data_IF_628529368593
#
_entry.id   IF_628529368593
#
_cell.length_a   1.000
_cell.length_b   1.000
_cell.length_c   1.000
_cell.angle_alpha   90.00
_cell.angle_beta   90.00
_cell.angle_gamma   90.00
#
_symmetry.space_group_name_H-M   'P 1'
#
loop_
_entity.id
_entity.type
_entity.pdbx_description
1 polymer ?
#
# COMPACT_ATOMS: atom_id res chain seq x y z
N UNK A 1 5.69 1.59 11.93
CA UNK A 1 5.38 -0.01 12.34
C UNK A 1 5.17 -0.16 14.37
N UNK A 2 4.45 -0.68 14.17
CA UNK A 2 3.49 -1.17 15.67
C UNK A 2 4.29 -2.33 16.55
N UNK A 3 5.42 -2.55 15.97
CA UNK A 3 6.38 -3.57 16.76
C UNK A 3 6.81 -3.20 18.15
N UNK A 4 6.80 -2.44 18.40
CA UNK A 4 7.00 -1.84 20.11
C UNK A 4 6.00 -2.59 20.60
N UNK A 5 5.04 -2.44 20.67
CA UNK A 5 4.00 -3.66 21.43
C UNK A 5 4.17 -4.99 21.19
N UNK A 6 5.05 -5.44 20.50
CA UNK A 6 4.89 -7.14 20.86
C UNK A 6 6.34 -7.41 21.03
N UNK A 7 6.72 -6.65 21.65
CA UNK A 7 8.02 -7.52 22.79
C UNK A 7 8.16 -8.87 23.48
N UNK A 8 8.91 -9.31 22.82
CA UNK A 8 9.18 -10.65 23.51
C UNK A 8 8.01 -11.70 23.01
N UNK A 9 7.34 -11.22 21.77
CA UNK A 9 6.43 -12.46 21.36
C UNK A 9 6.65 -12.78 20.07
N UNK A 10 5.73 -14.14 19.60
CA UNK A 10 6.01 -14.81 18.65
C UNK A 10 5.19 -13.93 17.02
N UNK A 11 5.74 -13.51 16.22
CA UNK A 11 4.95 -12.50 14.61
C UNK A 11 5.05 -13.54 13.51
N UNK A 12 3.69 -13.04 13.24
CA UNK A 12 4.01 -13.33 11.13
C UNK A 12 3.74 -12.06 10.67
N UNK A 13 4.70 -12.32 9.70
CA UNK A 13 4.99 -11.49 8.47
C UNK A 13 4.12 -12.23 7.47
N UNK A 14 3.10 -11.75 6.78
CA UNK A 14 3.05 -11.89 5.24
C UNK A 14 3.18 -11.03 3.83
N UNK A 15 3.43 -11.94 3.18
CA UNK A 15 4.73 -11.13 2.34
C UNK A 15 5.74 -11.32 1.59
N UNK A 16 6.53 -10.95 0.85
CA UNK A 16 7.51 -11.36 0.38
C UNK A 16 8.31 -10.40 -0.98
N UNK A 17 7.66 -9.34 -0.74
CA UNK A 17 8.39 -7.89 -1.65
C UNK A 17 9.47 -7.36 -0.18
N UNK A 18 9.74 -6.35 -0.41
CA UNK A 18 10.51 -5.55 -0.24
C UNK A 18 10.34 -4.87 1.30
N UNK A 19 9.26 -4.60 1.09
CA UNK A 19 8.03 -4.34 2.67
C UNK A 19 8.50 -5.10 3.14
N UNK A 20 8.04 -6.59 2.98
CA UNK A 20 7.70 -7.35 4.16
C UNK A 20 8.92 -7.58 4.67
N UNK A 21 9.91 -7.67 3.83
CA UNK A 21 11.30 -8.46 4.46
C UNK A 21 11.85 -7.47 5.26
N UNK A 22 11.49 -5.90 4.85
CA UNK A 22 12.23 -4.76 5.59
C UNK A 22 11.43 -5.29 7.16
N UNK A 23 10.01 -5.17 7.25
CA UNK A 23 9.67 -4.86 8.22
C UNK A 23 9.87 -6.20 9.09
N UNK A 24 9.75 -7.43 8.25
CA UNK A 24 10.24 -8.24 9.31
C UNK A 24 11.76 -8.76 9.91
N UNK A 25 12.92 -8.09 9.38
CA UNK A 25 13.81 -7.35 9.60
C UNK A 25 13.80 -6.27 11.19
N UNK A 26 13.37 -5.40 11.32
CA UNK A 26 12.49 -4.42 12.01
C UNK A 26 11.66 -4.96 13.24
N UNK A 27 11.21 -5.60 12.79
CA UNK A 27 10.24 -7.06 14.12
C UNK A 27 11.09 -7.64 14.75
N UNK A 28 12.14 -8.12 14.31
CA UNK A 28 13.22 -9.07 15.09
C UNK A 28 14.36 -8.03 16.26
N UNK A 29 13.94 -7.24 15.89
CA UNK A 29 14.13 -5.98 17.21
C UNK A 29 13.17 -6.29 18.83
N UNK A 30 12.19 -6.42 18.26
CA UNK A 30 11.05 -6.96 19.51
C UNK A 30 10.45 -8.05 19.63
N UNK A 31 10.73 -8.80 18.54
CA UNK A 31 9.84 -10.07 18.49
C UNK A 31 11.31 -11.18 19.30
N UNK A 32 10.66 -12.24 19.47
CA UNK A 32 11.57 -13.64 19.96
C UNK A 32 11.51 -14.19 18.68
N UNK A 33 10.83 -14.37 17.97
CA UNK A 33 10.60 -15.25 16.66
C UNK A 33 9.65 -14.21 15.42
N UNK A 34 9.69 -13.84 14.01
CA UNK A 34 8.97 -13.50 13.40
C UNK A 34 9.46 -14.14 11.96
N UNK A 35 8.00 -15.04 11.36
CA UNK A 35 8.06 -16.26 10.67
C UNK A 35 7.41 -15.18 9.37
N UNK A 36 8.21 -15.08 8.62
CA UNK A 36 7.64 -14.92 7.09
C UNK A 36 6.46 -16.13 6.28
N UNK A 37 5.59 -15.55 5.83
CA UNK A 37 4.53 -16.23 5.43
C UNK A 37 4.52 -15.84 3.88
N UNK A 38 5.40 -16.58 2.73
CA UNK A 38 5.19 -16.21 1.44
C UNK A 38 5.01 -17.86 0.62
N UNK A 39 4.14 -16.86 -0.40
CA UNK A 39 3.25 -17.41 -1.46
C UNK A 39 3.86 -18.75 -2.32
N UNK A 40 5.41 -18.40 -2.55
CA UNK A 40 6.31 -18.52 -3.44
C UNK A 40 7.08 -19.35 -2.51
N UNK A 41 8.14 -20.77 -3.29
CA UNK A 41 9.52 -20.76 -2.48
C UNK A 41 10.76 -19.73 -2.63
N UNK A 42 10.37 -18.66 -3.37
CA UNK A 42 11.86 -17.31 -3.01
C UNK A 42 11.03 -15.82 -3.14
N UNK A 43 11.60 -14.79 -2.25
CA UNK A 43 11.23 -13.93 -2.06
C UNK A 43 11.47 -12.91 -3.01
N UNK A 44 10.64 -12.21 -3.62
CA UNK A 44 10.64 -11.15 -4.75
C UNK A 44 11.62 -9.89 -4.32
N UNK A 45 11.73 -9.97 -2.99
CA UNK A 45 12.66 -8.50 -1.87
C UNK A 45 14.37 -8.83 -2.96
N UNK A 46 14.89 -7.08 -3.04
CA UNK A 46 15.89 -7.21 -3.27
C UNK A 46 17.41 -8.11 -2.27
N UNK A 47 18.06 -8.35 -3.20
CA UNK A 47 19.38 -9.20 -2.86
C UNK A 47 19.81 -8.81 -1.68
N UNK A 48 19.83 -7.85 -1.39
CA UNK A 48 20.80 -6.97 0.16
C UNK A 48 19.54 -7.34 1.33
N UNK A 49 18.20 -7.24 0.88
CA UNK A 49 17.69 -7.50 2.13
C UNK A 49 16.78 -8.80 2.06
N UNK A 50 17.02 -10.07 1.39
CA UNK A 50 17.00 -11.30 1.09
C UNK A 50 18.25 -12.33 1.93
N UNK A 51 19.27 -11.55 1.98
CA UNK A 51 20.43 -11.71 2.42
C UNK A 51 20.52 -11.73 3.81
N UNK A 52 20.20 -10.65 4.07
CA UNK A 52 19.81 -10.09 5.32
C UNK A 52 18.86 -10.65 6.42
N UNK A 53 17.62 -11.32 5.51
CA UNK A 53 16.46 -12.05 6.34
C UNK A 53 17.21 -13.33 6.24
N UNK A 54 17.88 -13.66 5.55
CA UNK A 54 18.56 -15.35 5.74
C UNK A 54 19.32 -15.58 6.68
N UNK A 55 20.11 -14.50 6.78
CA UNK A 55 21.05 -14.18 8.12
C UNK A 55 20.86 -14.16 9.60
N UNK A 56 19.36 -13.78 9.84
CA UNK A 56 18.66 -13.68 10.80
C UNK A 56 18.36 -14.61 11.59
N UNK A 57 18.87 -15.11 12.18
CA UNK A 57 18.66 -16.35 13.64
C UNK A 57 17.41 -15.94 13.99
N UNK A 58 16.21 -14.98 13.80
CA UNK A 58 15.42 -14.66 14.63
C UNK A 58 14.45 -15.10 13.30
N UNK A 59 14.35 -15.13 11.91
CA UNK A 59 13.44 -15.18 10.80
C UNK A 59 13.74 -16.54 10.66
N UNK A 60 11.89 -16.99 10.50
CA UNK A 60 11.91 -18.58 9.75
C UNK A 60 10.95 -17.83 8.62
N UNK A 61 11.21 -18.98 7.29
CA UNK A 61 10.39 -18.61 6.15
C UNK A 61 9.41 -19.91 6.23
N UNK A 62 8.04 -19.42 5.86
CA UNK A 62 7.03 -20.46 5.68
C UNK A 62 6.67 -20.33 4.52
N UNK A 63 7.06 -21.12 3.61
CA UNK A 63 6.92 -21.06 2.03
C UNK A 63 5.95 -21.65 1.49
N UNK A 64 5.21 -21.31 -0.10
CA UNK A 64 4.05 -21.97 -0.59
C UNK A 64 2.91 -21.67 0.37
N UNK A 65 3.10 -20.42 0.86
CA UNK A 65 2.25 -20.58 1.84
C UNK A 65 1.26 -19.30 1.65
N UNK A 66 -0.30 -19.62 1.67
CA UNK A 66 -0.87 -18.29 2.06
C UNK A 66 -1.73 -18.23 3.11
N UNK A 67 -2.14 -17.05 3.60
CA UNK A 67 -2.94 -17.10 5.27
C UNK A 67 -4.40 -17.19 5.10
N UNK A 68 -5.25 -17.75 5.35
CA UNK A 68 -6.73 -18.09 4.89
C UNK A 68 -7.64 -17.89 6.01
N UNK A 69 -7.00 -17.62 7.14
CA UNK A 69 -7.39 -17.06 8.90
C UNK A 69 -6.73 -16.12 9.18
N UNK A 70 -7.52 -15.26 10.58
CA UNK A 70 -6.43 -14.94 11.69
C UNK A 70 -7.80 -15.41 12.87
N UNK A 71 -6.63 -16.05 13.36
CA UNK A 71 -7.23 -16.61 14.93
C UNK A 71 -7.04 -16.11 15.91
N UNK A 72 -8.07 -15.82 16.91
CA UNK A 72 -7.84 -15.12 17.98
C UNK A 72 -9.44 -15.11 18.63
N UNK A 73 -9.50 -14.64 19.72
CA UNK A 73 -10.55 -14.14 20.88
C UNK A 73 -10.25 -12.81 21.53
N UNK A 74 -10.67 -11.70 21.17
CA UNK A 74 -10.19 -10.66 21.30
C UNK A 74 -8.76 -10.27 21.05
N UNK A 75 -8.13 -11.17 20.94
CA UNK A 75 -6.42 -10.86 20.76
C UNK A 75 -5.98 -11.94 19.73
N UNK A 76 -5.15 -11.61 18.55
CA UNK A 76 -4.41 -12.53 17.90
C UNK A 76 -3.91 -14.12 18.91
N UNK A 77 -4.36 -15.28 18.23
CA UNK A 77 -3.61 -16.33 18.60
C UNK A 77 -3.38 -16.93 18.00
N UNK A 78 -3.17 -16.65 16.39
CA UNK A 78 -2.89 -17.32 15.66
C UNK A 78 -3.34 -17.01 14.07
N UNK A 79 -2.59 -18.27 13.11
CA UNK A 79 -3.17 -17.96 11.73
C UNK A 79 -3.51 -19.10 11.04
N UNK A 80 -4.63 -19.60 10.53
CA UNK A 80 -4.53 -20.86 9.54
C UNK A 80 -3.97 -20.20 8.31
N UNK A 81 -3.20 -21.54 7.59
CA UNK A 81 -2.57 -21.25 5.89
C UNK A 81 -2.54 -22.77 5.41
N UNK A 82 -2.78 -22.56 4.02
CA UNK A 82 -2.80 -23.62 3.07
C UNK A 82 -1.66 -23.38 2.43
N UNK A 83 -1.02 -24.72 1.84
CA UNK A 83 -0.27 -24.37 1.51
C UNK A 83 -0.28 -24.62 -0.23
N UNK A 84 -0.02 -23.61 -0.84
CA UNK A 84 0.00 -23.21 -2.39
C UNK A 84 -0.38 -24.26 -3.72
N UNK A 85 1.25 -25.44 -3.15
CA UNK A 85 1.27 -26.50 -4.22
C UNK A 85 0.35 -27.97 -3.88
N UNK A 86 0.03 -28.08 -2.21
CA UNK A 86 -0.08 -29.53 -1.56
C UNK A 86 -1.94 -28.87 -1.54
N UNK A 87 -2.31 -27.81 -1.18
CA UNK A 87 -3.72 -27.51 -0.67
C UNK A 87 -3.82 -28.13 0.64
N UNK A 88 -2.55 -28.07 1.53
CA UNK A 88 -2.49 -29.03 2.83
C UNK A 88 -2.98 -27.73 3.83
N UNK A 89 -3.76 -27.75 4.74
CA UNK A 89 -3.81 -26.87 5.49
C UNK A 89 -3.17 -27.40 7.02
N UNK A 90 -2.66 -25.70 7.54
CA UNK A 90 -2.51 -26.27 8.90
C UNK A 90 -2.79 -25.05 9.76
N UNK A 91 -2.29 -25.04 11.14
CA UNK A 91 -2.17 -23.61 11.91
C UNK A 91 -0.96 -23.24 12.66
N UNK A 92 -0.65 -21.86 12.78
CA UNK A 92 0.77 -21.03 13.34
C UNK A 92 0.17 -20.56 14.39
N UNK A 93 0.47 -21.27 15.57
CA UNK A 93 0.52 -19.59 16.85
C UNK A 93 1.53 -18.90 16.55
N UNK A 94 0.80 -17.88 16.98
CA UNK A 94 1.10 -16.29 16.77
C UNK A 94 0.28 -15.30 17.38
N UNK A 95 1.35 -14.47 18.40
CA UNK A 95 0.95 -13.23 19.16
C UNK A 95 0.08 -11.99 18.10
N UNK A 96 1.00 -11.63 16.96
CA UNK A 96 0.84 -10.64 15.95
C UNK A 96 1.19 -11.03 14.39
N UNK A 97 0.22 -10.16 13.62
CA UNK A 97 0.30 -10.72 12.54
C UNK A 97 0.35 -8.99 11.52
N UNK A 98 1.66 -9.40 10.95
CA UNK A 98 1.99 -8.30 10.09
C UNK A 98 1.54 -8.16 8.49
N UNK A 99 0.70 -7.61 7.80
CA UNK A 99 0.34 -7.51 6.30
C UNK A 99 1.23 -6.59 5.32
N UNK A 100 2.04 -7.38 4.45
CA UNK A 100 2.36 -6.53 3.52
C UNK A 100 2.35 -6.41 1.86
N UNK A 101 1.52 -7.43 2.02
CA UNK A 101 1.08 -7.89 0.34
C UNK A 101 0.84 -6.95 -0.58
N UNK A 102 1.40 -6.05 -0.66
CA UNK A 102 0.93 -4.58 -1.71
C UNK A 102 -0.06 -4.03 -0.78
N UNK A 103 -0.22 -2.82 -1.73
CA UNK A 103 -1.36 -1.73 -1.60
C UNK A 103 -1.74 -0.94 -2.93
N UNK A 104 -3.20 -1.44 -3.12
CA UNK A 104 -3.90 -1.00 -4.71
C UNK A 104 -5.04 0.19 -3.79
N UNK A 105 -4.08 1.70 -4.48
CA UNK A 105 -5.05 2.86 -4.24
C UNK A 105 -6.37 2.50 -4.89
N UNK A 106 -7.13 2.74 -4.10
CA UNK A 106 -8.96 3.16 -4.12
C UNK A 106 -9.24 3.96 -4.87
N UNK A 107 -9.12 3.77 -6.28
CA UNK A 107 -9.10 5.19 -7.66
C UNK A 107 -10.82 4.45 -7.99
N UNK A 108 -11.70 3.91 -7.52
CA UNK A 108 -12.68 3.49 -8.36
C UNK A 108 -13.91 4.40 -8.28
N UNK A 109 -13.80 5.78 -7.64
CA UNK A 109 -14.92 6.82 -8.13
C UNK A 109 -14.11 8.00 -9.05
N UNK A 110 -12.57 8.05 -9.38
CA UNK A 110 -11.52 8.93 -10.23
C UNK A 110 -11.49 7.92 -11.35
N UNK A 111 -11.58 6.58 -11.53
CA UNK A 111 -11.52 5.80 -12.68
C UNK A 111 -12.29 6.37 -13.81
N UNK A 112 -10.84 6.91 -15.17
CA UNK A 112 -11.59 7.20 -16.60
C UNK A 112 -12.03 8.79 -15.92
N UNK A 113 -11.97 10.03 -15.45
CA UNK A 113 -12.31 11.11 -15.01
C UNK A 113 -11.22 11.93 -14.40
N UNK A 114 -9.77 11.37 -13.80
CA UNK A 114 -8.48 11.75 -13.24
C UNK A 114 -7.46 10.34 -13.56
N UNK A 115 -6.33 11.76 -14.43
CA UNK A 115 -5.49 10.91 -14.44
C UNK A 115 -4.66 9.95 -13.73
N UNK A 116 -4.61 8.60 -14.01
CA UNK A 116 -3.93 8.04 -13.37
C UNK A 116 -2.29 7.28 -13.49
N UNK A 117 -1.55 7.03 -12.95
CA UNK A 117 -0.39 6.45 -13.52
C UNK A 117 -0.43 4.34 -13.03
N UNK A 118 0.51 3.62 -13.92
CA UNK A 118 0.69 2.44 -14.28
C UNK A 118 0.07 2.06 -12.88
N UNK A 119 0.54 2.13 -12.00
CA UNK A 119 -0.17 1.86 -10.60
C UNK A 119 -1.09 1.97 -10.12
N UNK A 120 -2.39 2.78 -10.99
CA UNK A 120 -3.25 3.59 -9.99
C UNK A 120 -3.36 4.79 -9.34
N UNK A 121 -2.18 5.10 -9.10
CA UNK A 121 -2.25 6.73 -8.54
C UNK A 121 -2.95 7.57 -9.52
N UNK A 122 -3.26 8.64 -8.56
CA UNK A 122 -3.34 9.78 -9.20
C UNK A 122 -2.34 10.61 -9.40
N UNK A 123 -2.17 11.19 -10.93
CA UNK A 123 -0.92 11.88 -10.92
C UNK A 123 -1.44 13.52 -10.76
N UNK A 124 -0.79 14.25 -10.12
CA UNK A 124 -0.37 15.64 -9.50
C UNK A 124 0.91 16.18 -9.81
N UNK A 125 0.68 17.24 -9.63
CA UNK A 125 1.86 18.15 -9.95
C UNK A 125 2.09 18.78 -8.25
N UNK A 126 3.35 19.37 -8.22
CA UNK A 126 4.26 19.79 -7.09
C UNK A 126 3.08 20.39 -6.50
N UNK A 127 1.92 21.46 -6.95
CA UNK A 127 0.92 21.94 -6.38
C UNK A 127 -0.41 21.13 -5.88
N UNK A 128 -0.08 19.77 -6.12
CA UNK A 128 -1.51 18.90 -5.44
C UNK A 128 -2.36 19.21 -6.60
N UNK A 129 -2.05 19.79 -7.87
CA UNK A 129 -3.11 20.06 -8.89
C UNK A 129 -3.55 18.43 -9.66
N UNK A 130 -4.43 18.13 -9.41
CA UNK A 130 -4.84 16.75 -10.99
C UNK A 130 -5.17 17.54 -12.51
N UNK A 131 -4.91 16.59 -13.14
CA UNK A 131 -5.45 16.83 -14.52
C UNK A 131 -6.85 17.84 -15.07
N UNK A 132 -7.40 17.90 -13.95
CA UNK A 132 -8.77 18.43 -13.89
C UNK A 132 -8.91 19.35 -12.90
N UNK A 133 -8.57 21.24 -13.48
CA UNK A 133 -9.19 22.22 -12.46
C UNK A 133 -9.97 22.21 -11.58
N UNK A 134 -9.59 22.69 -10.28
CA UNK A 134 -10.21 22.81 -9.11
C UNK A 134 -10.11 21.09 -8.36
N UNK A 135 -9.71 20.48 -8.95
CA UNK A 135 -9.11 18.75 -8.39
C UNK A 135 -8.08 18.84 -7.75
N UNK A 136 -7.84 18.82 -6.55
CA UNK A 136 -6.47 18.55 -6.14
C UNK A 136 -6.71 17.24 -5.31
N UNK A 137 -5.27 16.50 -5.22
CA UNK A 137 -5.13 15.02 -4.65
C UNK A 137 -4.00 14.96 -3.83
N UNK A 138 -4.21 14.76 -2.60
CA UNK A 138 -3.25 14.31 -1.49
C UNK A 138 -3.00 13.17 -0.73
N UNK A 139 -2.00 12.83 0.02
CA UNK A 139 -2.00 11.41 0.88
C UNK A 139 -1.61 10.16 -0.19
N UNK A 140 -2.09 9.13 0.50
CA UNK A 140 -1.54 7.68 -0.41
C UNK A 140 -1.64 7.47 -2.00
N UNK A 141 -3.11 7.82 -2.35
CA UNK A 141 -3.93 8.08 -3.40
C UNK A 141 -3.04 8.52 -4.22
N UNK A 142 -2.01 9.52 -4.23
CA UNK A 142 -1.33 10.19 -5.12
C UNK A 142 0.27 9.58 -4.93
N UNK A 143 0.59 9.62 -3.33
CA UNK A 143 1.90 9.36 -2.90
C UNK A 143 2.21 7.87 -3.00
N UNK A 144 2.87 7.36 -4.06
CA UNK A 144 3.30 6.04 -3.86
C UNK A 144 4.75 5.38 -3.25
N UNK A 145 5.25 6.25 -3.01
CA UNK A 145 6.65 6.39 -2.52
C UNK A 145 6.89 6.44 -1.15
N UNK A 146 6.26 7.35 -0.15
CA UNK A 146 6.28 7.23 1.05
C UNK A 146 5.11 6.60 1.84
N UNK A 147 4.32 7.01 1.46
CA UNK A 147 3.03 6.39 1.78
C UNK A 147 3.02 6.42 3.98
N UNK A 148 3.15 7.44 4.11
CA UNK A 148 3.44 7.97 6.08
C UNK A 148 1.89 9.08 6.21
N UNK A 149 1.60 9.10 7.14
CA UNK A 149 -0.05 9.31 7.75
C UNK A 149 1.29 11.28 7.89
N UNK A 150 2.45 11.35 7.94
CA UNK A 150 2.91 13.02 8.70
C UNK A 150 3.31 13.39 6.71
N UNK A 151 3.28 12.62 5.75
CA UNK A 151 3.93 12.99 4.20
C UNK A 151 2.20 13.11 4.12
N UNK A 152 1.25 12.58 4.08
CA UNK A 152 0.02 12.89 4.01
C UNK A 152 -0.73 13.87 4.37
N UNK A 153 -0.59 14.52 5.76
CA UNK A 153 -0.88 15.76 6.38
C UNK A 153 -0.37 16.98 5.67
N UNK A 154 0.98 16.61 5.41
CA UNK A 154 1.38 17.87 5.07
C UNK A 154 1.04 17.76 3.26
N UNK A 155 0.66 16.91 2.68
CA UNK A 155 0.53 17.06 1.30
C UNK A 155 -1.32 17.70 1.28
N UNK A 156 -1.95 17.12 2.49
CA UNK A 156 -3.54 17.57 2.74
C UNK A 156 -3.32 19.26 2.96
N UNK A 157 -2.37 20.14 3.85
CA UNK A 157 -1.92 21.18 4.32
C UNK A 157 -1.61 22.04 2.93
N UNK A 158 -0.88 21.42 1.78
CA UNK A 158 -0.69 21.66 0.65
C UNK A 158 -1.30 21.84 -0.76
N UNK A 159 -2.65 21.11 -0.44
CA UNK A 159 -3.25 21.07 -1.68
C UNK A 159 -4.51 22.15 -1.06
N UNK A 160 -5.13 22.10 0.42
CA UNK A 160 -6.33 23.20 0.59
C UNK A 160 -5.48 24.57 0.45
N UNK A 161 -4.60 25.32 0.63
CA UNK A 161 -4.24 26.56 0.37
C UNK A 161 -3.80 26.99 -1.16
N UNK A 162 -3.80 25.36 -2.40
CA UNK A 162 -4.03 24.94 -3.56
C UNK A 162 -5.11 25.88 -4.02
N UNK A 163 -6.51 24.97 -3.57
CA UNK A 163 -7.40 25.17 -3.08
C UNK A 163 -8.15 26.24 -3.12
N UNK A 164 -7.98 27.12 -1.93
CA UNK A 164 -7.82 28.57 -1.68
C UNK A 164 -7.38 29.56 -2.54
N UNK A 165 -6.48 29.49 -2.90
CA UNK A 165 -5.91 30.25 -4.41
C UNK A 165 -6.91 30.25 -5.42
N UNK A 166 -7.08 28.56 -5.79
CA UNK A 166 -7.96 28.37 -7.52
C UNK A 166 -9.28 29.41 -7.04
N UNK A 167 -9.75 29.51 -5.71
CA UNK A 167 -10.94 29.64 -5.15
C UNK A 167 -10.77 31.30 -5.52
N UNK A 168 -10.19 32.14 -5.29
CA UNK A 168 -9.59 33.43 -4.92
C UNK A 168 -9.07 33.94 -6.24
N UNK A 169 -8.71 33.38 -7.29
CA UNK A 169 -8.56 33.63 -8.33
C UNK A 169 -10.55 33.43 -9.21
N UNK A 170 -10.42 32.33 -9.27
CA UNK A 170 -11.60 32.07 -9.86
C UNK A 170 -12.70 33.17 -9.14
N UNK A 171 -13.02 34.04 -8.19
CA UNK A 171 -14.16 34.90 -7.62
C UNK A 171 -13.37 35.99 -8.09
N UNK A 172 -12.39 36.19 -8.48
CA UNK A 172 -11.68 38.09 -9.33
C UNK A 172 -11.86 37.56 -10.28
N UNK A 173 -12.01 36.82 -11.42
CA UNK A 173 -11.80 36.80 -12.63
C UNK A 173 -13.43 36.81 -12.75
N UNK A 174 -14.66 36.35 -12.33
CA UNK A 174 -15.95 36.75 -12.82
C UNK A 174 -16.20 35.42 -13.23
N UNK A 175 -16.18 34.24 -12.53
CA UNK A 175 -16.68 32.81 -13.14
C UNK A 175 -17.80 32.92 -13.38
N UNK A 176 -18.64 32.75 -14.72
CA UNK A 176 -19.73 32.64 -15.32
C UNK A 176 -19.71 31.22 -16.19
N UNK A 177 -19.24 30.46 -15.36
CA UNK A 177 -20.11 29.16 -15.64
C UNK A 177 -19.32 28.45 -16.81
N UNK A 178 -18.69 29.10 -17.43
CA UNK A 178 -18.22 28.46 -18.83
C UNK A 178 -16.67 27.33 -18.16
N UNK A 179 -16.93 26.43 -18.85
CA UNK A 179 -15.98 25.17 -18.75
C UNK A 179 -14.79 25.32 -18.47
N UNK A 180 -13.74 25.42 -17.23
CA UNK A 180 -12.13 25.46 -17.38
C UNK A 180 -11.74 24.99 -18.83
N UNK A 181 -10.95 26.01 -19.46
CA UNK A 181 -10.38 25.52 -20.91
C UNK A 181 -9.50 24.45 -20.52
N UNK A 182 -9.97 22.97 -20.81
CA UNK A 182 -8.91 22.08 -20.83
C UNK A 182 -7.45 22.54 -21.76
N UNK A 183 -7.81 23.03 -22.46
CA UNK A 183 -6.11 23.17 -23.63
C UNK A 183 -5.18 24.11 -22.49
N UNK A 184 -5.18 24.24 -21.39
CA UNK A 184 -3.99 24.55 -20.29
C UNK A 184 -3.20 23.41 -20.22
N UNK A 185 -3.51 21.89 -20.32
CA UNK A 185 -3.20 20.97 -19.42
C UNK A 185 -2.67 20.01 -21.43
N UNK A 186 -1.58 20.11 -21.24
CA UNK A 186 -1.07 18.93 -22.36
C UNK A 186 -1.86 17.70 -21.88
N UNK A 187 -2.64 17.18 -23.35
CA UNK A 187 -3.35 16.10 -23.34
C UNK A 187 -2.43 14.22 -23.45
N UNK A 188 -2.41 14.49 -21.95
CA UNK A 188 -1.31 12.98 -21.28
C UNK A 188 -2.70 11.93 -21.95
N UNK A 189 -2.54 11.25 -22.58
CA UNK A 189 -3.11 10.16 -23.23
C UNK A 189 -3.73 9.45 -21.86
N UNK A 190 -5.31 9.43 -22.01
CA UNK A 190 -6.33 9.06 -20.72
C UNK A 190 -5.80 7.00 -21.36
N UNK A 191 -4.41 6.48 -19.91
CA UNK A 191 -4.29 5.10 -19.84
C UNK A 191 -5.76 4.88 -19.88
N UNK A 192 -6.75 3.74 -20.41
CA UNK A 192 -7.59 3.14 -20.11
C UNK A 192 -6.79 1.97 -20.02
N UNK A 193 -7.08 1.04 -18.66
CA UNK A 193 -6.40 -0.11 -18.45
C UNK A 193 -7.36 -1.03 -19.20
N UNK A 194 -6.54 -1.68 -20.62
CA UNK A 194 -7.28 -2.80 -20.66
C UNK A 194 -8.01 -4.16 -20.10
N UNK A 195 -8.92 -3.78 -19.25
CA UNK A 195 -9.48 -4.69 -18.68
C UNK A 195 -8.87 -5.49 -17.05
N UNK A 196 -9.40 -4.67 -16.15
CA UNK A 196 -9.30 -4.84 -14.48
C UNK A 196 -10.26 -6.42 -15.00
N UNK A 197 -9.79 -7.31 -15.40
CA UNK A 197 -10.28 -8.50 -15.53
C UNK A 197 -9.93 -9.08 -13.80
N UNK A 198 -11.20 -9.82 -13.42
CA UNK A 198 -11.71 -10.14 -12.28
C UNK A 198 -10.57 -10.49 -11.44
N UNK A 199 -9.72 -9.70 -10.56
CA UNK A 199 -9.18 -10.10 -9.44
C UNK A 199 -10.15 -10.51 -8.58
N UNK A 200 -10.25 -11.49 -8.04
CA UNK A 200 -10.90 -12.41 -6.96
C UNK A 200 -9.58 -11.64 -5.92
N UNK A 201 -10.18 -10.73 -4.90
CA UNK A 201 -9.36 -10.49 -3.70
C UNK A 201 -9.07 -11.93 -3.09
N UNK A 202 -8.02 -12.81 -4.15
CA UNK A 202 -7.42 -14.03 -3.04
C UNK A 202 -6.61 -13.39 -2.28
N UNK A 203 -6.95 -13.29 -0.85
CA UNK A 203 -5.80 -13.05 0.21
C UNK A 203 -4.86 -14.01 0.16
N UNK A 204 -4.05 -13.82 -0.68
CA UNK A 204 -3.21 -14.22 -0.99
C UNK A 204 -1.51 -13.62 -0.89
#
# INVERSE_FOLDING_TARGET
>A
CDGFFFRGKDLVVVGGGDSAVEEALFLTKFGTKVRIIHRRDELRASKILRDRAFANEKIEFVWNSVVTSINGNGSVAGVSIENTLTGEASELTTDGVFVYVGHLPNNDLYHGKLQLDEDGHLITDKKMRTNVAGIFAAGEIQDKVYKQVATSVGQGCSAAMQAEKFLAEFESEGYHGAGVDAREFPEIPIFVPQQAAERELVLA
#
